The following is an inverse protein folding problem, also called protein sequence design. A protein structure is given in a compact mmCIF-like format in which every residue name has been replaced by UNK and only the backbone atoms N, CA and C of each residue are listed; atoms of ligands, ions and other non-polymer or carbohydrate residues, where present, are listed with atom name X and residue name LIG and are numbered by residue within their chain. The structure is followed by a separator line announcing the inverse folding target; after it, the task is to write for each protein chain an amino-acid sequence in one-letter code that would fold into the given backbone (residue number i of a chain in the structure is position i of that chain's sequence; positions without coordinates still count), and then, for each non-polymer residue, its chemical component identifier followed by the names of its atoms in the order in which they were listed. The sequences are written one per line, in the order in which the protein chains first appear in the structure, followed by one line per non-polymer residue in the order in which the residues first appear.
data_IF_452073711807
#
_entry.id   IF_452073711807
#
_cell.length_a   1.000
_cell.length_b   1.000
_cell.length_c   1.000
_cell.angle_alpha   90.00
_cell.angle_beta   90.00
_cell.angle_gamma   90.00
#
_symmetry.space_group_name_H-M   'P 1'
#
loop_
_entity.id
_entity.type
_entity.pdbx_description
1 polymer ?
#
# COMPACT_ATOMS: atom_id res chain seq x y z
N UNK A 1 12.07 24.78 19.25
CA UNK A 1 11.83 25.32 17.69
C UNK A 1 11.08 24.33 17.26
N UNK A 2 10.71 25.01 15.78
CA UNK A 2 9.51 23.98 14.89
C UNK A 2 10.37 22.56 14.72
N UNK A 3 11.45 22.48 14.79
CA UNK A 3 12.00 21.35 14.23
C UNK A 3 12.26 20.13 15.62
N UNK A 4 11.58 20.77 17.03
CA UNK A 4 11.88 19.73 18.39
C UNK A 4 10.71 19.11 18.18
N UNK A 5 9.54 20.21 18.14
CA UNK A 5 8.45 20.40 17.65
C UNK A 5 7.73 19.02 16.94
N UNK A 6 8.50 18.85 15.73
CA UNK A 6 8.40 17.87 14.60
C UNK A 6 8.57 16.21 14.93
N UNK A 7 10.27 16.71 16.03
CA UNK A 7 10.44 15.19 16.52
C UNK A 7 9.64 14.55 17.54
N UNK A 8 9.61 15.34 18.39
CA UNK A 8 8.04 15.71 19.43
C UNK A 8 7.46 14.65 18.68
N UNK A 9 6.25 14.81 18.00
CA UNK A 9 5.51 14.74 16.76
C UNK A 9 5.41 13.32 16.45
N UNK A 10 6.94 12.66 16.08
CA UNK A 10 7.29 11.59 15.61
C UNK A 10 7.61 10.48 16.50
N UNK A 11 8.19 11.50 17.45
CA UNK A 11 8.39 10.31 18.84
C UNK A 11 6.66 9.88 19.07
N UNK A 12 5.68 10.99 19.50
CA UNK A 12 4.59 10.30 20.06
C UNK A 12 4.18 9.58 18.81
N UNK A 13 4.29 9.58 17.44
CA UNK A 13 3.57 8.62 16.49
C UNK A 13 4.36 7.26 16.91
N UNK A 14 5.62 6.89 17.60
CA UNK A 14 6.51 5.66 17.29
C UNK A 14 6.12 5.14 18.76
N UNK A 15 5.18 5.87 19.97
CA UNK A 15 5.06 5.89 21.30
C UNK A 15 3.93 4.68 20.72
N UNK A 16 3.10 5.24 19.75
CA UNK A 16 1.58 5.09 19.56
C UNK A 16 1.65 3.52 18.94
N UNK A 17 2.83 3.25 18.66
CA UNK A 17 2.92 1.88 17.27
C UNK A 17 2.53 2.04 16.19
N UNK A 18 2.22 3.44 15.47
CA UNK A 18 1.84 3.95 14.39
C UNK A 18 2.67 2.81 13.46
N UNK A 19 2.01 2.28 12.07
CA UNK A 19 2.60 1.68 11.23
C UNK A 19 4.01 2.51 10.80
N UNK A 20 5.29 1.47 10.51
CA UNK A 20 6.47 2.33 10.05
C UNK A 20 5.99 2.84 8.79
N UNK A 21 5.38 2.26 7.91
CA UNK A 21 5.08 3.04 6.81
C UNK A 21 4.45 4.67 6.78
N UNK A 22 3.50 4.38 7.84
CA UNK A 22 2.87 6.07 8.18
C UNK A 22 3.73 6.74 8.73
N UNK A 23 4.69 6.42 9.97
CA UNK A 23 5.81 7.30 10.60
C UNK A 23 7.00 7.27 9.23
N UNK A 24 7.08 6.96 8.42
CA UNK A 24 8.18 7.44 7.24
C UNK A 24 7.49 8.60 6.68
N UNK A 25 6.21 8.20 5.95
CA UNK A 25 4.87 9.48 5.66
C UNK A 25 5.29 10.72 6.42
N UNK A 26 4.91 10.57 7.60
CA UNK A 26 5.11 11.51 8.25
C UNK A 26 6.26 12.46 8.33
N UNK A 27 7.50 11.24 8.80
CA UNK A 27 8.62 12.70 8.72
C UNK A 27 8.98 13.08 7.00
N UNK A 28 8.63 12.56 6.31
CA UNK A 28 8.51 12.51 4.83
C UNK A 28 7.77 14.20 4.88
N UNK A 29 6.93 14.28 4.73
CA UNK A 29 5.57 15.01 4.26
C UNK A 29 6.39 16.39 5.29
N UNK A 30 6.78 16.16 6.73
CA UNK A 30 6.63 17.27 7.79
C UNK A 30 8.30 17.99 7.84
N UNK A 31 8.91 17.16 7.36
CA UNK A 31 10.44 17.54 6.55
C UNK A 31 10.18 18.37 5.42
N UNK A 32 8.95 18.21 4.47
CA UNK A 32 9.17 19.42 3.30
C UNK A 32 8.42 20.48 3.93
N UNK A 33 7.67 20.63 4.69
CA UNK A 33 7.50 22.09 5.34
C UNK A 33 8.11 22.40 5.76
N UNK A 34 8.78 22.14 7.49
CA UNK A 34 10.46 22.58 7.73
C UNK A 34 11.37 23.23 6.57
N UNK A 35 11.53 22.45 5.77
CA UNK A 35 12.59 22.97 4.84
C UNK A 35 12.22 24.40 4.30
N UNK A 36 10.95 24.13 3.33
CA UNK A 36 10.64 25.52 3.36
C UNK A 36 9.95 26.57 4.06
N UNK A 37 10.08 26.09 5.51
CA UNK A 37 9.66 27.14 6.30
C UNK A 37 11.24 28.27 6.59
N UNK A 38 12.10 26.99 6.77
CA UNK A 38 13.56 27.71 6.64
C UNK A 38 14.35 28.74 5.81
N UNK A 39 13.50 28.60 4.60
CA UNK A 39 14.00 29.24 3.23
C UNK A 39 13.24 30.69 3.04
N UNK A 40 12.47 30.19 4.17
CA UNK A 40 11.46 31.92 3.94
C UNK A 40 11.78 32.06 5.70
N UNK A 41 12.75 31.65 6.47
CA UNK A 41 12.98 32.52 7.55
C UNK A 41 12.21 32.32 8.81
N UNK A 42 11.30 31.52 8.69
CA UNK A 42 10.20 31.12 9.89
C UNK A 42 10.67 30.06 10.69
N UNK A 43 11.17 30.30 11.75
CA UNK A 43 11.42 29.40 12.51
C UNK A 43 10.95 29.20 13.80
N UNK A 44 9.88 30.05 14.21
CA UNK A 44 8.84 30.15 15.31
C UNK A 44 7.43 29.40 14.92
N UNK A 45 6.80 28.61 16.01
CA UNK A 45 5.53 28.26 15.72
C UNK A 45 4.43 29.29 15.30
N UNK A 46 4.63 30.22 16.03
CA UNK A 46 3.66 31.86 16.02
C UNK A 46 3.84 32.10 14.89
N UNK A 47 4.69 32.64 14.17
CA UNK A 47 4.85 32.82 12.38
C UNK A 47 4.31 32.03 11.61
N UNK A 48 3.89 30.72 11.32
CA UNK A 48 3.46 30.08 10.81
C UNK A 48 1.49 30.42 9.97
N UNK A 49 1.61 30.67 9.42
CA UNK A 49 0.56 31.29 8.44
C UNK A 49 -0.11 30.42 7.79
N UNK A 50 -1.52 30.17 7.53
CA UNK A 50 -1.86 29.45 6.46
C UNK A 50 -1.40 29.84 4.90
N UNK A 51 -0.83 31.16 4.60
CA UNK A 51 -0.55 31.44 3.58
C UNK A 51 0.76 30.69 3.28
N UNK A 52 1.22 30.29 3.97
CA UNK A 52 2.82 29.37 3.92
C UNK A 52 2.75 28.53 3.68
N UNK A 53 1.85 27.34 3.87
CA UNK A 53 1.36 25.81 3.36
C UNK A 53 1.10 26.43 2.24
N UNK A 54 -0.16 27.37 1.64
CA UNK A 54 -0.74 27.47 0.32
C UNK A 54 0.26 27.96 -0.85
N UNK A 55 1.30 28.80 0.02
CA UNK A 55 2.24 29.05 -1.28
C UNK A 55 3.41 27.84 -1.29
N UNK A 56 3.22 27.22 -0.05
CA UNK A 56 4.51 25.33 -0.62
C UNK A 56 3.37 24.61 -1.39
N UNK A 57 2.07 24.47 -1.35
CA UNK A 57 0.80 23.76 -2.27
C UNK A 57 0.87 24.11 -3.58
N UNK A 58 1.14 25.47 -3.46
CA UNK A 58 1.27 25.65 -5.47
C UNK A 58 2.75 26.12 -5.65
N UNK A 59 3.64 26.35 -4.91
CA UNK A 59 5.03 25.72 -5.60
C UNK A 59 5.08 24.08 -5.72
N UNK A 60 4.61 22.91 -5.16
CA UNK A 60 4.87 21.47 -5.83
C UNK A 60 3.66 21.50 -6.71
N UNK A 61 2.77 22.35 -7.23
CA UNK A 61 1.41 22.28 -8.46
C UNK A 61 2.79 22.58 -9.28
N UNK A 62 3.22 23.86 -9.11
CA UNK A 62 3.62 24.22 -10.26
C UNK A 62 5.14 23.56 -10.89
N UNK A 63 6.00 22.75 -9.97
CA UNK A 63 6.87 21.80 -9.91
C UNK A 63 6.20 20.30 -10.56
N UNK A 64 5.09 20.41 -11.12
CA UNK A 64 4.34 19.44 -11.73
C UNK A 64 3.71 18.09 -10.82
N UNK A 65 3.60 18.20 -9.64
CA UNK A 65 3.25 17.45 -8.76
C UNK A 65 1.71 17.32 -8.49
N UNK A 66 0.70 16.14 -8.16
CA UNK A 66 0.05 15.96 -8.46
C UNK A 66 -1.09 16.57 -7.64
N UNK A 67 -2.05 16.84 -7.58
CA UNK A 67 -3.34 17.11 -7.00
C UNK A 67 -3.38 16.11 -5.23
N UNK A 68 -3.32 15.05 -5.81
CA UNK A 68 -3.78 14.15 -5.11
C UNK A 68 -2.41 13.68 -3.79
N UNK A 69 -1.07 14.09 -4.32
CA UNK A 69 0.07 13.86 -3.63
C UNK A 69 -0.08 15.32 -2.67
N UNK A 70 -0.16 15.95 -3.49
CA UNK A 70 -0.20 17.90 -2.37
C UNK A 70 -1.19 17.46 -1.33
N UNK A 71 -2.44 17.39 -1.97
CA UNK A 71 -3.73 16.86 -0.85
C UNK A 71 -3.33 16.09 0.13
N UNK A 72 -2.44 14.71 0.39
CA UNK A 72 -1.98 13.64 0.97
C UNK A 72 -0.62 14.24 1.97
N UNK A 73 0.23 15.18 1.33
CA UNK A 73 1.12 16.23 1.91
C UNK A 73 0.26 17.03 3.79
N UNK A 74 -0.86 18.07 3.03
CA UNK A 74 -1.78 18.79 3.38
C UNK A 74 -2.26 17.66 4.47
N UNK A 75 -2.78 16.40 4.46
CA UNK A 75 -3.24 15.75 5.49
C UNK A 75 -2.14 15.52 6.55
N UNK A 76 -1.48 15.48 6.08
CA UNK A 76 0.44 15.32 7.42
C UNK A 76 -0.02 16.51 8.42
N UNK A 77 0.55 17.52 7.54
CA UNK A 77 0.82 18.71 7.78
C UNK A 77 -0.95 18.93 8.74
N UNK A 78 -2.10 18.71 8.71
CA UNK A 78 -3.07 18.64 9.39
C UNK A 78 -2.79 18.07 10.88
N UNK A 79 -2.50 16.56 10.44
CA UNK A 79 -2.03 16.10 11.70
C UNK A 79 -0.99 16.52 12.61
N UNK A 80 0.31 16.83 12.04
CA UNK A 80 1.46 17.59 13.23
C UNK A 80 0.61 18.74 13.76
N UNK A 81 0.01 19.58 13.11
CA UNK A 81 -0.74 20.76 13.53
C UNK A 81 -1.68 20.62 14.23
N UNK A 82 -2.75 19.75 14.65
CA UNK A 82 -3.59 18.99 15.64
C UNK A 82 -3.38 18.34 16.53
N UNK A 83 -1.73 18.01 16.28
CA UNK A 83 -1.18 17.14 17.80
C UNK A 83 -0.57 18.36 18.50
N UNK A 84 0.00 19.38 18.03
CA UNK A 84 0.37 20.81 18.49
C UNK A 84 -0.33 21.15 19.43
N UNK A 85 -1.76 21.24 18.47
CA UNK A 85 -3.06 22.17 19.55
C UNK A 85 -3.59 21.32 20.81
N UNK A 86 -3.81 19.50 20.38
CA UNK A 86 -3.74 18.60 21.26
C UNK A 86 -2.83 18.52 22.53
N UNK A 87 -1.54 18.94 22.33
CA UNK A 87 -0.31 19.15 23.22
C UNK A 87 -0.19 20.74 24.00
N UNK A 88 -1.10 21.58 23.55
CA UNK A 88 -1.07 22.66 23.86
C UNK A 88 -0.28 23.64 23.65
N UNK A 89 0.65 23.49 22.67
CA UNK A 89 1.80 24.73 22.02
C UNK A 89 0.80 25.35 20.89
N UNK A 90 -0.24 25.27 20.85
CA UNK A 90 -0.81 25.95 19.61
C UNK A 90 -2.36 25.87 20.08
N UNK A 91 -2.60 27.23 20.00
CA UNK A 91 -4.17 27.17 19.84
C UNK A 91 -4.79 26.85 18.78
N UNK A 92 -6.51 25.87 18.87
CA UNK A 92 -7.48 25.87 17.75
C UNK A 92 -7.64 27.09 16.42
N UNK A 93 -7.86 27.76 17.28
CA UNK A 93 -8.11 29.45 16.49
C UNK A 93 -6.94 29.92 15.46
N UNK A 94 -5.68 29.40 16.03
CA UNK A 94 -4.36 29.68 15.19
C UNK A 94 -3.48 28.77 14.61
N UNK A 95 -4.48 27.53 14.18
CA UNK A 95 -3.81 26.43 13.81
C UNK A 95 -3.70 26.73 12.09
N UNK A 96 -2.69 26.35 11.76
CA UNK A 96 -2.10 27.54 10.35
C UNK A 96 -3.04 25.98 9.02
N UNK A 97 -3.38 25.19 9.67
CA UNK A 97 -3.49 24.38 8.04
C UNK A 97 -5.31 24.12 8.42
N UNK A 98 -5.88 24.39 9.40
CA UNK A 98 -7.08 24.10 9.63
C UNK A 98 -7.84 24.78 8.28
N UNK A 99 -7.93 26.01 8.45
CA UNK A 99 -8.63 26.99 6.99
C UNK A 99 -7.70 26.33 5.57
N UNK A 100 -7.15 25.95 5.77
CA UNK A 100 -6.29 25.10 4.15
C UNK A 100 -6.63 24.29 3.62
N UNK A 101 -7.89 25.08 2.43
CA UNK A 101 -8.37 23.82 1.41
C UNK A 101 -7.73 22.89 0.45
N UNK A 102 -8.23 21.66 0.59
CA UNK A 102 -7.54 20.65 -0.56
C UNK A 102 -7.89 21.21 -1.95
N UNK A 103 -6.73 20.75 -2.60
CA UNK A 103 -6.65 20.89 -3.82
C UNK A 103 -8.05 20.04 -5.00
N UNK A 104 -8.83 20.45 -6.13
CA UNK A 104 -9.63 19.50 -6.58
C UNK A 104 -9.20 18.62 -7.40
N UNK A 105 -9.64 17.59 -7.38
CA UNK A 105 -9.02 16.04 -7.69
C UNK A 105 -10.42 15.85 -8.84
N UNK A 106 -9.74 15.40 -10.25
CA UNK A 106 -10.79 15.11 -11.11
C UNK A 106 -10.76 13.54 -10.58
N UNK A 107 -12.43 13.33 -10.85
CA UNK A 107 -12.46 11.80 -10.63
C UNK A 107 -12.08 11.08 -11.63
N UNK A 108 -11.08 10.34 -11.45
CA UNK A 108 -10.21 9.28 -12.39
C UNK A 108 -11.27 7.78 -12.49
N UNK A 109 -11.66 7.64 -13.56
CA UNK A 109 -12.13 5.91 -13.56
C UNK A 109 -11.26 5.43 -13.70
N UNK A 110 -10.96 4.33 -12.71
CA UNK A 110 -10.18 3.17 -13.08
C UNK A 110 -10.08 2.53 -14.12
N UNK A 111 -9.66 2.09 -14.97
CA UNK A 111 -9.48 0.80 -15.69
C UNK A 111 -8.98 -0.32 -15.12
N UNK A 112 -9.59 -1.37 -15.04
CA UNK A 112 -9.53 -2.95 -14.51
C UNK A 112 -9.40 -3.87 -15.73
N UNK A 113 -9.05 -5.05 -15.25
CA UNK A 113 -8.86 -6.21 -15.65
C UNK A 113 -10.62 -6.89 -16.37
N UNK A 114 -10.31 -6.90 -17.48
CA UNK A 114 -11.70 -7.98 -18.16
C UNK A 114 -11.48 -9.30 -17.67
N UNK A 115 -12.81 -10.00 -17.56
CA UNK A 115 -12.80 -11.23 -17.69
C UNK A 115 -11.83 -12.37 -18.26
N UNK A 116 -11.94 -11.67 -19.61
CA UNK A 116 -11.05 -12.31 -20.70
C UNK A 116 -9.36 -12.00 -20.36
N UNK A 117 -8.80 -10.82 -19.89
CA UNK A 117 -7.30 -10.50 -19.70
C UNK A 117 -7.17 -11.66 -18.64
N UNK A 118 -8.10 -11.46 -17.72
CA UNK A 118 -7.62 -12.17 -16.20
C UNK A 118 -7.82 -13.89 -16.30
N UNK A 119 -8.46 -14.22 -17.48
CA UNK A 119 -8.34 -15.71 -17.62
C UNK A 119 -7.20 -15.72 -18.26
N UNK A 120 -6.52 -14.83 -19.39
CA UNK A 120 -5.53 -15.40 -19.72
C UNK A 120 -3.97 -14.86 -19.25
N UNK A 121 -4.15 -14.02 -18.37
CA UNK A 121 -2.86 -14.08 -17.29
C UNK A 121 -2.91 -14.74 -15.97
N UNK A 122 -4.11 -15.69 -15.94
CA UNK A 122 -3.69 -17.31 -15.73
C UNK A 122 -3.17 -17.89 -15.97
N UNK A 123 -3.99 -18.49 -17.13
CA UNK A 123 -3.12 -18.99 -17.71
C UNK A 123 -2.07 -18.87 -18.66
N UNK A 124 -1.18 -17.89 -18.66
CA UNK A 124 0.28 -17.26 -18.86
C UNK A 124 0.96 -18.53 -18.22
N UNK A 125 1.10 -18.70 -16.75
CA UNK A 125 1.68 -19.97 -15.83
C UNK A 125 1.45 -21.10 -16.07
N UNK A 126 1.81 -21.62 -17.09
CA UNK A 126 0.94 -23.23 -17.28
C UNK A 126 2.42 -24.28 -17.08
N UNK A 127 3.06 -23.79 -16.59
CA UNK A 127 4.18 -24.45 -16.39
C UNK A 127 3.94 -25.48 -14.60
N UNK A 128 5.13 -26.59 -14.95
CA UNK A 128 4.90 -27.59 -13.76
C UNK A 128 5.90 -27.32 -12.82
N UNK A 129 7.03 -26.54 -12.93
CA UNK A 129 8.23 -25.62 -11.82
C UNK A 129 7.07 -25.22 -10.17
N UNK A 130 8.17 -24.92 -9.56
CA UNK A 130 7.14 -24.46 -7.95
C UNK A 130 7.39 -22.57 -8.38
N UNK A 131 8.05 -22.44 -9.55
CA UNK A 131 7.73 -20.57 -9.60
C UNK A 131 6.83 -20.33 -10.33
N UNK A 132 6.58 -21.21 -11.26
CA UNK A 132 5.54 -20.85 -12.28
C UNK A 132 4.16 -21.29 -11.77
N UNK A 133 4.24 -22.31 -10.89
CA UNK A 133 2.83 -22.53 -10.23
C UNK A 133 2.40 -21.50 -9.72
N UNK A 134 3.47 -21.30 -8.26
CA UNK A 134 3.48 -19.87 -7.18
C UNK A 134 3.25 -19.08 -7.95
N UNK A 135 3.70 -18.50 -9.07
CA UNK A 135 3.45 -17.38 -9.68
C UNK A 135 1.77 -17.25 -10.36
N UNK A 136 0.90 -18.56 -10.88
CA UNK A 136 0.09 -18.89 -10.94
C UNK A 136 -1.34 -18.51 -9.83
N UNK A 137 -0.81 -19.41 -8.66
CA UNK A 137 -1.70 -19.16 -7.46
C UNK A 137 -1.45 -17.92 -6.87
N UNK A 138 -0.71 -17.32 -7.11
CA UNK A 138 -0.49 -15.45 -6.71
C UNK A 138 -1.62 -14.64 -7.53
N UNK A 139 -1.20 -15.09 -8.88
CA UNK A 139 -2.27 -14.20 -9.60
C UNK A 139 -3.60 -14.37 -9.31
N UNK A 140 -4.41 -16.10 -9.62
CA UNK A 140 -5.51 -16.13 -8.91
C UNK A 140 -6.12 -16.12 -7.79
N UNK A 141 -5.30 -16.00 -7.01
CA UNK A 141 -5.36 -15.62 -5.22
C UNK A 141 -5.88 -14.05 -5.64
N UNK A 142 -5.11 -13.10 -5.92
CA UNK A 142 -5.69 -11.70 -6.38
C UNK A 142 -7.17 -11.67 -6.77
N UNK A 143 -6.88 -12.31 -7.90
CA UNK A 143 -8.21 -11.73 -8.53
C UNK A 143 -9.53 -12.69 -7.88
N UNK A 144 -9.35 -13.38 -7.26
CA UNK A 144 -10.56 -14.47 -6.64
C UNK A 144 -11.08 -14.06 -5.28
N UNK A 145 -9.88 -13.86 -4.53
CA UNK A 145 -10.45 -13.36 -3.09
C UNK A 145 -10.23 -11.33 -3.29
N UNK A 146 -9.56 -10.40 -3.72
CA UNK A 146 -9.15 -9.32 -4.00
C UNK A 146 -8.37 -8.89 -2.49
N UNK A 147 -7.78 -9.57 -2.11
CA UNK A 147 -7.11 -9.34 -0.94
C UNK A 147 -5.89 -8.00 -1.07
N UNK A 148 -5.45 -7.67 -0.27
CA UNK A 148 -4.74 -6.68 0.24
C UNK A 148 -3.14 -7.61 -0.64
N UNK A 149 -2.35 -7.09 -1.16
CA UNK A 149 -0.49 -7.56 -1.62
C UNK A 149 -0.21 -8.04 0.04
N UNK A 150 -0.07 -7.35 0.74
CA UNK A 150 0.61 -7.43 2.13
C UNK A 150 0.00 -8.66 3.09
N UNK A 151 -1.68 -8.26 2.84
CA UNK A 151 -2.41 -9.32 3.44
C UNK A 151 -1.75 -10.98 3.00
N UNK A 152 -1.68 -10.97 1.39
CA UNK A 152 -1.24 -12.22 1.15
C UNK A 152 0.33 -12.30 1.05
N UNK A 153 0.75 -11.63 1.16
CA UNK A 153 2.38 -11.94 1.61
C UNK A 153 2.82 -12.45 2.61
N UNK A 154 2.12 -11.81 3.60
CA UNK A 154 1.95 -11.96 5.21
C UNK A 154 1.19 -13.95 5.70
N UNK A 155 0.70 -14.17 4.40
CA UNK A 155 -0.07 -15.51 4.75
C UNK A 155 0.70 -16.70 5.04
N UNK A 156 -0.02 -17.51 6.04
CA UNK A 156 0.87 -18.38 6.63
C UNK A 156 0.07 -19.82 5.81
N UNK A 157 1.00 -21.16 5.55
CA UNK A 157 -0.20 -22.30 5.05
C UNK A 157 -1.48 -22.45 6.16
N UNK A 158 -1.42 -22.26 6.79
CA UNK A 158 -1.87 -22.69 8.35
C UNK A 158 -3.37 -21.59 8.21
N UNK A 159 -3.47 -19.95 7.50
CA UNK A 159 -4.59 -19.28 7.14
C UNK A 159 -5.36 -20.15 5.68
N UNK A 160 -4.97 -21.03 5.43
CA UNK A 160 -5.48 -21.82 4.38
C UNK A 160 -6.38 -23.01 5.12
N UNK A 161 -8.08 -22.61 5.37
CA UNK A 161 -9.13 -23.27 5.67
C UNK A 161 -9.52 -23.91 4.54
N UNK A 162 -10.87 -24.74 4.80
CA UNK A 162 -11.33 -25.60 3.85
C UNK A 162 -12.02 -25.03 2.67
N UNK A 163 -12.93 -23.88 3.42
CA UNK A 163 -13.27 -23.35 2.41
C UNK A 163 -13.43 -21.55 2.53
N UNK A 164 -12.61 -21.54 3.27
CA UNK A 164 -11.85 -19.77 3.35
C UNK A 164 -10.55 -19.65 3.46
N UNK A 165 -10.12 -18.13 3.23
CA UNK A 165 -8.98 -17.74 4.24
C UNK A 165 -9.32 -16.91 4.83
N UNK A 166 -8.60 -17.47 6.26
CA UNK A 166 -8.54 -16.01 7.28
C UNK A 166 -7.02 -14.73 7.12
N UNK A 167 -8.09 -13.94 7.16
CA UNK A 167 -6.40 -12.83 7.13
C UNK A 167 -6.51 -12.18 8.10
N UNK A 168 -5.29 -12.29 8.16
CA UNK A 168 -4.52 -12.42 9.99
C UNK A 168 -4.31 -10.43 10.46
N UNK A 169 -3.94 -10.43 8.81
CA UNK A 169 -3.18 -8.62 9.06
C UNK A 169 -3.50 -7.56 8.35
N UNK A 170 -5.42 -7.39 8.74
CA UNK A 170 -6.02 -6.50 8.17
C UNK A 170 -5.25 -5.08 8.18
N UNK A 171 -5.87 -4.05 7.75
CA UNK A 171 -5.96 -2.75 8.23
C UNK A 171 -6.12 -2.60 9.71
N UNK A 172 -5.74 -2.12 10.55
CA UNK A 172 -6.01 -1.91 12.00
C UNK A 172 -5.91 -3.27 12.58
N UNK A 173 -5.05 -4.14 12.41
CA UNK A 173 -4.87 -5.62 13.10
C UNK A 173 -6.56 -6.51 13.17
N UNK A 174 -7.31 -6.30 12.22
CA UNK A 174 -8.46 -6.28 12.04
C UNK A 174 -8.94 -8.18 11.55
N UNK A 175 -8.73 -8.83 11.72
CA UNK A 175 -9.22 -10.75 11.08
C UNK A 175 -10.23 -10.29 10.24
N UNK A 176 -10.08 -11.17 9.26
CA UNK A 176 -11.59 -11.55 8.33
C UNK A 176 -11.20 -12.98 7.89
N UNK A 177 -12.27 -13.53 7.16
CA UNK A 177 -12.21 -14.40 6.73
C UNK A 177 -13.13 -14.35 5.21
N UNK A 178 -11.99 -14.53 4.12
CA UNK A 178 -12.26 -14.39 2.64
C UNK A 178 -12.79 -15.98 2.12
N UNK A 179 -14.01 -15.89 1.20
CA UNK A 179 -14.28 -16.99 0.59
C UNK A 179 -13.34 -17.23 -0.33
N UNK A 180 -12.96 -18.84 -0.75
CA UNK A 180 -12.40 -19.06 -2.07
C UNK A 180 -13.26 -20.13 -3.32
N UNK A 181 -12.69 -20.15 -4.36
CA UNK A 181 -13.59 -20.72 -5.48
C UNK A 181 -12.78 -22.04 -5.19
N UNK A 182 -13.86 -22.68 -5.79
CA UNK A 182 -12.95 -24.31 -6.23
C UNK A 182 -12.04 -23.98 -6.81
N UNK A 183 -11.95 -23.68 -8.04
CA UNK A 183 -10.99 -23.34 -8.81
C UNK A 183 -9.13 -23.18 -7.74
N UNK A 184 -9.54 -21.64 -6.65
CA UNK A 184 -8.76 -21.38 -6.26
C UNK A 184 -8.67 -22.91 -4.91
N UNK A 185 -8.79 -23.26 -4.60
CA UNK A 185 -9.15 -24.61 -3.90
C UNK A 185 -7.89 -25.22 -4.14
N UNK A 186 -8.54 -25.66 -5.63
CA UNK A 186 -7.75 -26.85 -6.21
C UNK A 186 -6.10 -26.53 -6.46
N UNK A 187 -6.24 -25.08 -6.90
CA UNK A 187 -4.81 -24.29 -7.17
C UNK A 187 -4.25 -24.63 -5.86
N UNK A 188 -4.44 -23.99 -4.71
CA UNK A 188 -3.80 -23.99 -3.80
C UNK A 188 -3.09 -25.10 -3.01
N UNK A 189 -4.13 -26.42 -3.27
CA UNK A 189 -3.56 -28.05 -2.93
C UNK A 189 -2.23 -28.33 -3.65
N UNK A 190 -2.50 -28.08 -5.26
CA UNK A 190 -1.44 -28.33 -6.39
C UNK A 190 -0.18 -27.48 -5.77
N UNK A 191 -0.27 -26.01 -5.45
CA UNK A 191 0.85 -25.38 -4.87
C UNK A 191 1.84 -25.73 -3.40
N UNK A 192 0.64 -25.51 -2.55
CA UNK A 192 0.96 -26.58 -1.64
C UNK A 192 2.11 -27.72 -1.72
N UNK A 193 1.70 -28.64 -2.19
CA UNK A 193 2.22 -29.90 -2.46
C UNK A 193 3.61 -29.74 -2.97
N UNK A 194 3.83 -28.93 -4.19
CA UNK A 194 4.80 -28.09 -4.95
C UNK A 194 6.17 -27.50 -4.27
N UNK A 195 5.23 -26.25 -2.74
CA UNK A 195 5.75 -25.86 -2.43
C UNK A 195 6.36 -26.68 -1.00
N UNK A 196 6.14 -27.47 -0.28
CA UNK A 196 6.56 -28.65 0.44
C UNK A 196 7.85 -29.17 -0.02
N UNK A 197 7.92 -29.98 -1.25
CA UNK A 197 8.80 -30.47 -1.60
C UNK A 197 9.78 -29.70 -2.02
N UNK A 198 9.34 -28.36 -2.77
CA UNK A 198 10.52 -27.16 -3.01
C UNK A 198 11.17 -27.00 -1.39
N UNK A 199 10.39 -26.66 -0.50
CA UNK A 199 11.12 -26.46 0.85
C UNK A 199 12.05 -27.29 1.24
N UNK A 200 11.74 -28.81 0.98
CA UNK A 200 12.60 -29.91 1.55
C UNK A 200 14.13 -29.92 1.31
N UNK A 201 13.83 -29.71 -0.33
CA UNK A 201 15.84 -29.21 -1.01
C UNK A 201 16.17 -27.59 -0.48
N UNK A 202 15.18 -26.54 -0.67
CA UNK A 202 15.80 -25.11 -0.31
C UNK A 202 14.74 -24.88 1.22
N UNK A 203 15.79 -25.26 2.86
CA UNK A 203 15.16 -24.65 3.72
C UNK A 203 15.26 -23.44 3.73
N UNK A 204 14.01 -23.18 4.64
CA UNK A 204 13.80 -21.51 5.00
C UNK A 204 13.24 -21.62 6.22
N UNK A 205 13.97 -20.13 7.44
CA UNK A 205 13.31 -20.16 8.47
C UNK A 205 12.05 -19.46 8.41
N UNK A 206 11.25 -18.76 7.68
CA UNK A 206 10.41 -18.38 7.06
C UNK A 206 8.73 -18.65 7.03
N UNK A 207 7.49 -18.73 7.77
CA UNK A 207 6.77 -19.78 7.49
C UNK A 207 5.92 -19.64 6.59
N UNK A 208 6.18 -17.85 5.68
CA UNK A 208 5.07 -17.61 4.53
C UNK A 208 4.89 -18.29 3.45
N UNK A 209 3.64 -18.04 3.35
CA UNK A 209 2.95 -19.38 1.80
C UNK A 209 3.10 -18.77 0.88
N UNK A 210 4.00 -17.78 0.19
CA UNK A 210 4.88 -17.66 -1.06
C UNK A 210 6.07 -16.89 -0.70
N UNK A 211 7.20 -18.16 -0.61
CA UNK A 211 8.41 -17.84 -0.70
C UNK A 211 8.68 -17.13 -1.70
N UNK A 212 10.18 -16.43 -1.79
CA UNK A 212 10.84 -15.99 -3.13
C UNK A 212 11.35 -17.35 -3.06
N UNK A 213 12.26 -17.33 -4.58
CA UNK A 213 13.36 -18.38 -5.04
C UNK A 213 14.37 -18.86 -3.96
N UNK A 214 14.14 -17.81 -3.31
CA UNK A 214 15.83 -17.84 -1.94
C UNK A 214 14.85 -17.99 -0.72
N UNK A 215 13.57 -18.37 -0.74
CA UNK A 215 13.39 -18.99 0.56
C UNK A 215 12.18 -17.79 1.38
N UNK A 216 12.71 -16.41 1.17
CA UNK A 216 12.49 -15.19 1.91
C UNK A 216 11.10 -15.11 1.80
N UNK A 217 10.41 -13.89 2.56
CA UNK A 217 8.71 -13.97 2.26
C UNK A 217 9.15 -12.56 0.80
N UNK A 218 8.20 -13.25 -0.14
CA UNK A 218 7.85 -11.93 -1.68
C UNK A 218 7.51 -10.80 -0.98
N UNK A 219 8.21 -9.89 -1.80
CA UNK A 219 8.05 -8.49 -1.46
C UNK A 219 6.92 -7.81 -2.72
N UNK A 220 6.04 -6.42 -2.64
CA UNK A 220 5.12 -5.92 -3.16
C UNK A 220 5.81 -5.58 -4.87
N UNK A 221 6.87 -5.38 -4.76
CA UNK A 221 7.61 -5.09 -6.11
C UNK A 221 7.56 -6.45 -6.69
N UNK A 222 8.13 -7.69 -6.09
CA UNK A 222 8.17 -8.90 -6.54
C UNK A 222 6.55 -9.68 -7.19
N UNK A 223 5.67 -9.08 -6.27
CA UNK A 223 4.33 -9.69 -6.81
C UNK A 223 4.34 -8.69 -7.94
N UNK A 224 4.00 -7.52 -8.13
CA UNK A 224 4.22 -6.33 -9.34
C UNK A 224 4.43 -6.65 -10.52
N UNK A 225 5.90 -7.46 -10.25
CA UNK A 225 6.69 -7.77 -11.77
C UNK A 225 6.09 -8.90 -11.58
N UNK A 226 5.71 -10.54 -11.65
CA UNK A 226 5.28 -11.34 -11.64
C UNK A 226 3.55 -10.83 -12.61
N UNK A 227 2.93 -9.66 -11.98
CA UNK A 227 1.29 -9.46 -12.73
C UNK A 227 1.98 -8.71 -14.07
N UNK A 228 2.93 -7.65 -14.16
CA UNK A 228 3.44 -6.85 -14.99
C UNK A 228 3.81 -7.95 -16.34
N UNK A 229 4.57 -8.90 -15.83
CA UNK A 229 5.57 -9.83 -16.72
C UNK A 229 4.06 -11.02 -17.65
N UNK A 230 3.02 -11.26 -16.87
CA UNK A 230 1.88 -11.76 -17.32
C UNK A 230 0.64 -11.02 -17.79
N UNK A 231 0.84 -9.85 -17.66
CA UNK A 231 0.25 -9.04 -18.55
C UNK A 231 0.91 -8.66 -19.70
N UNK A 232 2.39 -8.13 -19.68
CA UNK A 232 2.80 -7.95 -20.82
C UNK A 232 2.52 -8.76 -22.04
N UNK A 233 2.78 -10.11 -21.42
CA UNK A 233 2.90 -11.38 -22.52
C UNK A 233 1.85 -11.81 -23.07
N UNK A 234 0.75 -11.46 -22.28
CA UNK A 234 -0.72 -11.66 -22.70
C UNK A 234 -1.48 -10.59 -23.35
N UNK A 235 -0.98 -9.43 -23.55
CA UNK A 235 -2.05 -7.70 -24.38
C UNK A 235 -2.34 -7.85 -23.31
N UNK A 236 -2.32 -7.10 -21.96
CA UNK A 236 -3.40 -6.50 -21.47
C UNK A 236 -3.37 -5.01 -21.90
N UNK A 237 -4.69 -4.76 -22.78
CA UNK A 237 -4.80 -3.24 -22.33
C UNK A 237 -3.76 -1.98 -21.84
N UNK A 238 -3.50 -1.12 -22.32
CA UNK A 238 -2.15 -0.14 -21.87
C UNK A 238 -2.59 0.83 -21.05
N UNK A 239 -4.23 0.99 -21.31
CA UNK A 239 -4.79 2.05 -20.12
C UNK A 239 -4.89 1.77 -18.80
N UNK A 240 -4.84 -0.10 -18.91
CA UNK A 240 -4.79 -0.29 -16.97
C UNK A 240 -3.56 -0.98 -16.38
N UNK A 241 -3.80 0.13 -15.57
CA UNK A 241 -2.56 0.08 -14.53
C UNK A 241 -2.52 -1.23 -13.91
N UNK A 242 -1.44 -2.40 -14.76
CA UNK A 242 -1.05 -3.22 -13.87
C UNK A 242 -0.33 -3.42 -12.48
N UNK A 243 -1.23 -3.66 -11.39
CA UNK A 243 -0.82 -3.96 -10.00
C UNK A 243 -1.80 -4.83 -9.42
N UNK A 244 -1.13 -5.29 -8.20
CA UNK A 244 -2.21 -5.98 -7.10
C UNK A 244 -3.60 -5.10 -6.79
N UNK A 245 -3.45 -3.69 -6.50
CA UNK A 245 -4.17 -3.08 -6.27
C UNK A 245 -5.60 -2.94 -7.58
N UNK A 246 -4.92 -2.88 -8.74
CA UNK A 246 -5.91 -3.14 -9.53
C UNK A 246 -6.55 -4.38 -9.99
N UNK A 247 -5.83 -5.20 -9.50
CA UNK A 247 -6.50 -6.96 -9.22
C UNK A 247 -7.92 -6.70 -7.97
N UNK A 248 -7.73 -6.00 -7.04
CA UNK A 248 -8.11 -5.96 -5.82
C UNK A 248 -9.50 -5.40 -6.37
N UNK A 249 -9.42 -3.93 -7.10
CA UNK A 249 -10.80 -3.11 -7.69
C UNK A 249 -11.24 -4.01 -8.84
N UNK A 250 -10.72 -4.79 -9.60
CA UNK A 250 -11.27 -5.34 -10.40
C UNK A 250 -12.35 -6.49 -9.79
N UNK A 251 -12.07 -7.34 -8.46
CA UNK A 251 -12.92 -8.09 -7.92
C UNK A 251 -13.70 -7.26 -7.56
N UNK A 252 -13.77 -6.24 -6.82
CA UNK A 252 -14.75 -4.90 -5.75
C UNK A 252 -15.72 -4.56 -7.65
N UNK A 253 -15.74 -4.70 -8.63
CA UNK A 253 -16.39 -4.64 -9.65
C UNK A 253 -16.91 -5.58 -10.16
N UNK A 254 -16.67 -6.78 -10.25
CA UNK A 254 -17.06 -8.03 -10.06
C UNK A 254 -18.70 -8.78 -9.39
N UNK A 255 -18.54 -7.98 -8.32
CA UNK A 255 -19.41 -8.17 -7.38
C UNK A 255 -20.46 -7.17 -7.21
#
# INVERSE_FOLDING_TARGET
CLKDLRDEFIYDCECRHLAKGSVRNYKAATRFLLEYLELKQITELEDVRPRHIRDLMKEKQDAGSTSRYINDLLKVWRTWFNYLVNEGYLEERDNPAKKVKCLRQPRTIIDTFTVAEMKRMIQFYDGKDFLEVRNKTIIMLLFDTGMRCNEMILMEPEDIKQDYILVKHGKGSKERVVPKSPALSKQLVKYCTLRDGYLKEHPTRYKNLFPSKNGKPMTDEAVARILKHAAKEVGVSSSVRVSPHTCRHTFAQMR
#
